data_IF_241046006588
#
_entry.id   IF_241046006588
#
_cell.length_a   1.000
_cell.length_b   1.000
_cell.length_c   1.000
_cell.angle_alpha   90.00
_cell.angle_beta   90.00
_cell.angle_gamma   90.00
#
_symmetry.space_group_name_H-M   'P 1'
#
loop_
_entity.id
_entity.type
_entity.pdbx_description
1 polymer ?
#
# COMPACT_ATOMS: atom_id res chain seq x y z
N UNK A 1 19.55 27.92 25.35
CA UNK A 1 18.10 28.66 25.75
C UNK A 1 17.02 27.41 24.62
N UNK A 2 16.34 26.67 25.00
CA UNK A 2 15.00 26.33 23.74
C UNK A 2 14.55 25.65 25.30
N UNK A 3 13.28 26.50 25.72
CA UNK A 3 12.49 25.40 26.55
C UNK A 3 11.26 25.09 25.78
N UNK A 4 11.05 23.24 25.39
CA UNK A 4 10.55 22.18 24.89
C UNK A 4 9.24 23.06 25.43
N UNK A 5 8.16 23.21 24.75
CA UNK A 5 6.88 23.72 25.10
C UNK A 5 5.79 22.44 25.51
N UNK A 6 5.99 21.88 26.42
CA UNK A 6 5.60 20.35 26.95
C UNK A 6 5.78 20.64 28.65
N UNK A 7 4.66 20.63 29.43
CA UNK A 7 4.62 21.36 30.54
C UNK A 7 4.96 20.03 31.87
N UNK A 8 5.26 19.11 30.89
CA UNK A 8 5.63 18.00 32.00
C UNK A 8 6.90 17.36 31.22
N UNK A 9 7.96 16.72 31.57
CA UNK A 9 9.22 16.05 31.45
C UNK A 9 8.78 14.42 30.34
N UNK A 10 8.96 14.48 29.68
CA UNK A 10 8.44 13.37 28.58
C UNK A 10 9.91 12.54 28.95
N UNK A 11 9.23 11.13 28.71
CA UNK A 11 10.39 9.66 28.89
C UNK A 11 10.93 9.30 27.25
N UNK A 12 9.48 8.81 26.89
CA UNK A 12 9.24 8.44 25.60
C UNK A 12 8.61 9.14 24.60
N UNK A 13 9.50 9.06 23.08
CA UNK A 13 9.14 10.04 21.75
C UNK A 13 9.04 9.05 21.17
N UNK A 14 7.67 8.65 20.31
CA UNK A 14 7.46 8.26 19.17
C UNK A 14 7.11 8.93 18.18
N UNK A 15 7.74 8.79 17.06
CA UNK A 15 8.11 9.55 15.95
C UNK A 15 7.69 8.47 14.67
N UNK A 16 6.04 8.59 14.37
CA UNK A 16 5.45 7.91 13.16
C UNK A 16 5.77 8.77 11.81
N UNK A 17 6.56 8.23 10.69
CA UNK A 17 6.75 8.74 9.61
C UNK A 17 6.25 8.23 8.29
N UNK A 18 5.67 8.57 7.28
CA UNK A 18 5.44 7.58 6.45
C UNK A 18 5.47 8.86 4.87
N UNK A 19 6.10 8.50 3.73
CA UNK A 19 6.21 8.86 2.51
C UNK A 19 4.94 9.05 1.79
N UNK A 20 4.26 10.44 2.09
CA UNK A 20 3.19 10.68 1.18
C UNK A 20 1.96 10.16 2.03
N UNK A 21 1.90 10.78 3.24
CA UNK A 21 0.48 10.66 4.14
C UNK A 21 -0.58 11.35 3.88
N UNK A 22 -1.49 10.27 3.49
CA UNK A 22 -2.75 10.78 2.89
C UNK A 22 -3.47 10.26 3.81
N UNK A 23 -4.59 10.93 4.06
CA UNK A 23 -5.60 11.42 4.90
C UNK A 23 -6.46 10.27 5.48
N UNK A 24 -6.44 9.80 4.37
CA UNK A 24 -6.99 7.95 4.56
C UNK A 24 -6.29 7.06 6.21
N UNK A 25 -4.55 7.13 5.60
CA UNK A 25 -3.64 6.71 6.54
C UNK A 25 -3.81 7.77 7.88
N UNK A 26 -3.65 8.96 7.35
CA UNK A 26 -3.92 9.67 9.06
C UNK A 26 -5.06 9.42 9.79
N UNK A 27 -6.36 8.95 9.56
CA UNK A 27 -7.72 8.54 10.05
C UNK A 27 -7.09 6.85 10.63
N UNK A 28 -6.52 5.92 9.57
CA UNK A 28 -6.20 4.68 10.26
C UNK A 28 -5.64 4.66 11.23
N UNK A 29 -4.15 5.26 11.25
CA UNK A 29 -3.29 5.64 12.51
C UNK A 29 -4.10 6.29 13.85
N UNK A 30 -4.82 7.25 13.80
CA UNK A 30 -5.86 7.27 14.63
C UNK A 30 -6.78 6.47 15.00
N UNK A 31 -7.51 5.80 14.67
CA UNK A 31 -7.82 4.82 14.70
C UNK A 31 -6.99 3.86 15.85
N UNK A 32 -6.00 2.92 15.42
CA UNK A 32 -5.54 2.79 16.20
C UNK A 32 -4.51 3.25 17.50
N UNK A 33 -4.35 4.59 17.66
CA UNK A 33 -4.28 5.03 18.67
C UNK A 33 -5.23 5.35 19.71
N UNK A 34 -6.72 5.72 18.64
CA UNK A 34 -7.11 5.38 20.10
C UNK A 34 -8.21 4.01 20.52
N UNK A 35 -7.60 2.82 19.80
CA UNK A 35 -7.99 1.33 20.48
C UNK A 35 -6.99 1.30 21.31
N UNK A 36 -5.91 1.67 21.54
CA UNK A 36 -4.70 1.37 22.58
C UNK A 36 -4.93 2.55 23.79
N UNK A 37 -6.38 3.07 23.98
CA UNK A 37 -6.17 3.59 25.15
C UNK A 37 -5.24 4.55 25.87
N UNK A 38 -4.15 4.75 25.15
CA UNK A 38 -2.77 5.27 25.75
C UNK A 38 -2.88 6.44 25.70
N UNK A 39 -3.10 6.74 26.84
CA UNK A 39 -2.68 8.56 27.25
C UNK A 39 -1.04 9.17 26.34
N UNK A 40 -1.01 9.57 25.34
CA UNK A 40 0.04 10.59 24.92
C UNK A 40 -0.14 12.01 25.51
N UNK A 41 0.82 12.24 26.26
CA UNK A 41 1.31 13.44 27.25
C UNK A 41 1.00 14.42 26.09
N UNK A 42 1.53 14.51 25.03
CA UNK A 42 1.23 15.45 23.89
C UNK A 42 1.54 15.10 22.21
N UNK A 43 0.53 15.49 21.65
CA UNK A 43 0.77 15.15 20.43
C UNK A 43 1.00 16.31 19.31
N UNK A 44 2.16 16.24 18.19
CA UNK A 44 2.52 17.26 17.05
C UNK A 44 2.56 16.59 15.73
N UNK A 45 1.10 17.16 15.02
CA UNK A 45 1.23 16.53 13.82
C UNK A 45 2.67 17.56 13.06
N UNK A 46 3.19 16.96 12.25
CA UNK A 46 4.06 17.50 11.25
C UNK A 46 3.80 17.01 10.10
N UNK A 47 4.69 17.64 8.85
CA UNK A 47 4.04 17.42 7.21
C UNK A 47 4.03 16.30 6.92
N UNK A 48 5.37 15.21 7.49
CA UNK A 48 5.88 14.13 7.05
C UNK A 48 5.04 13.09 8.27
N UNK A 49 4.08 13.34 9.42
CA UNK A 49 3.78 13.06 10.44
C UNK A 49 3.58 12.85 11.48
N UNK A 50 3.40 12.05 12.27
CA UNK A 50 3.10 12.61 13.70
C UNK A 50 4.19 12.20 15.08
N UNK A 51 4.24 13.21 15.54
CA UNK A 51 4.97 13.30 17.08
C UNK A 51 4.38 12.47 18.65
N UNK A 52 4.42 11.08 19.30
CA UNK A 52 3.77 11.45 20.40
C UNK A 52 4.50 10.94 21.36
N UNK A 53 4.41 11.99 22.60
CA UNK A 53 5.29 12.25 23.76
C UNK A 53 4.66 11.65 24.66
N UNK A 54 5.56 10.41 25.65
CA UNK A 54 4.67 9.69 26.55
C UNK A 54 5.83 10.05 27.78
N UNK A 55 4.93 9.81 29.04
CA UNK A 55 5.73 10.15 30.61
C UNK A 55 6.51 8.84 30.83
N UNK A 56 5.76 7.90 29.91
CA UNK A 56 6.71 6.84 30.38
C UNK A 56 7.00 5.65 29.55
N UNK A 57 8.49 5.21 29.64
CA UNK A 57 9.17 4.31 28.73
C UNK A 57 8.02 2.74 27.97
N UNK A 58 7.27 2.66 29.05
CA UNK A 58 6.57 1.12 28.51
C UNK A 58 5.62 1.68 27.49
N UNK A 59 4.81 2.60 27.98
CA UNK A 59 3.95 3.14 27.04
C UNK A 59 3.70 3.45 25.45
N UNK A 60 5.16 4.01 25.36
CA UNK A 60 6.02 4.45 23.95
C UNK A 60 6.46 2.90 23.50
N UNK A 61 7.04 1.66 24.23
CA UNK A 61 6.94 0.27 23.36
C UNK A 61 5.69 -0.15 23.23
N UNK A 62 4.86 -0.29 24.08
CA UNK A 62 3.86 -0.78 23.19
C UNK A 62 3.19 -0.13 22.32
N UNK A 63 2.68 1.25 21.69
CA UNK A 63 2.44 1.69 20.83
C UNK A 63 3.20 1.19 19.72
N UNK A 64 4.85 1.14 19.70
CA UNK A 64 5.64 0.62 18.81
C UNK A 64 5.20 -0.89 19.25
N UNK A 65 5.18 -1.55 19.27
CA UNK A 65 4.46 -2.97 18.92
C UNK A 65 2.95 -3.17 18.36
N UNK A 66 2.18 -2.36 18.58
CA UNK A 66 0.92 -2.57 18.19
C UNK A 66 1.08 -1.74 16.53
N UNK A 67 1.82 -0.78 16.42
CA UNK A 67 2.00 -0.06 15.34
C UNK A 67 2.55 -1.37 14.00
N UNK A 68 3.56 -2.29 14.64
CA UNK A 68 4.21 -2.83 14.04
C UNK A 68 3.58 -4.17 13.80
N UNK A 69 2.17 -4.65 14.68
CA UNK A 69 1.60 -5.60 14.31
C UNK A 69 0.10 -4.98 13.68
N UNK A 70 0.31 -3.76 13.09
CA UNK A 70 -1.34 -3.35 12.13
C UNK A 70 -0.53 -2.95 11.51
N UNK A 71 0.69 -2.41 10.56
CA UNK A 71 1.45 -1.96 9.68
C UNK A 71 2.88 -2.27 9.25
N UNK A 72 3.70 -3.07 8.02
CA UNK A 72 4.63 -3.54 7.58
C UNK A 72 5.28 -1.60 8.08
N UNK A 73 6.23 -2.08 8.81
CA UNK A 73 6.97 -0.64 9.37
C UNK A 73 8.56 -0.89 10.07
N UNK A 74 9.31 -0.18 9.60
CA UNK A 74 11.26 0.12 10.12
C UNK A 74 10.90 0.90 11.58
N UNK A 75 11.49 0.42 12.62
CA UNK A 75 11.62 1.09 14.02
C UNK A 75 12.95 0.83 14.02
N UNK A 76 13.61 2.47 14.25
CA UNK A 76 14.65 2.29 14.40
C UNK A 76 14.69 3.13 16.01
N UNK A 77 15.51 3.07 17.47
CA UNK A 77 15.28 3.30 18.94
C UNK A 77 16.62 3.94 19.05
N UNK A 78 16.26 5.40 19.62
CA UNK A 78 17.66 5.84 20.01
C UNK A 78 17.40 6.00 21.60
N UNK A 79 18.64 6.21 22.32
CA UNK A 79 18.73 6.45 23.46
C UNK A 79 19.59 7.65 23.90
N UNK A 80 19.19 8.68 24.28
CA UNK A 80 19.47 10.13 24.96
C UNK A 80 19.69 10.26 26.09
N UNK A 81 21.13 10.19 27.30
CA UNK A 81 20.89 10.67 28.62
C UNK A 81 20.94 12.37 28.43
N UNK A 82 19.68 12.76 28.90
CA UNK A 82 20.12 14.49 29.65
C UNK A 82 20.67 14.51 31.02
N UNK A 83 20.45 13.90 31.59
CA UNK A 83 20.90 13.63 33.23
C UNK A 83 21.06 12.40 33.70
N UNK A 84 21.43 11.94 34.66
CA UNK A 84 22.03 10.70 35.16
C UNK A 84 20.64 10.23 35.93
N UNK A 85 19.70 10.85 36.01
CA UNK A 85 18.22 10.10 36.18
C UNK A 85 17.25 10.20 35.04
N UNK A 86 17.26 11.40 34.43
CA UNK A 86 16.35 11.17 32.99
C UNK A 86 17.49 10.90 31.88
N UNK A 87 16.69 9.80 31.19
CA UNK A 87 16.60 9.12 29.72
C UNK A 87 15.70 9.19 29.06
N UNK A 88 16.00 9.56 27.78
CA UNK A 88 14.94 9.64 27.00
C UNK A 88 15.43 8.56 26.00
N UNK A 89 13.98 8.13 25.59
CA UNK A 89 13.70 7.05 24.20
C UNK A 89 13.10 7.93 23.55
N UNK A 90 13.79 7.44 22.18
CA UNK A 90 13.13 8.48 20.62
C UNK A 90 12.89 6.81 19.83
N UNK A 91 12.06 6.61 19.74
CA UNK A 91 11.51 5.32 18.46
C UNK A 91 10.83 6.11 16.94
N UNK A 92 11.50 6.10 16.57
CA UNK A 92 11.30 6.50 14.91
C UNK A 92 10.60 5.51 14.21
N UNK A 93 9.53 5.35 13.81
CA UNK A 93 8.48 4.33 13.14
C UNK A 93 8.57 4.84 12.02
N UNK A 94 9.05 4.17 11.22
CA UNK A 94 8.64 4.54 9.16
C UNK A 94 7.72 3.84 8.41
N UNK A 95 6.79 3.94 8.11
CA UNK A 95 5.45 3.35 7.68
C UNK A 95 5.98 3.08 6.57
N UNK A 96 5.91 1.94 5.52
CA UNK A 96 5.73 1.37 4.06
C UNK A 96 4.53 3.03 3.56
N UNK A 97 4.61 2.99 2.42
CA UNK A 97 4.56 4.05 1.30
C UNK A 97 3.63 2.85 0.43
N UNK A 98 3.22 1.70 0.46
CA UNK A 98 1.96 1.40 -0.17
C UNK A 98 1.08 1.78 0.56
N UNK A 99 -0.30 1.78 -0.67
CA UNK A 99 -1.61 1.64 -0.02
C UNK A 99 -2.33 0.35 -0.41
N UNK A 100 -3.32 0.39 -0.16
CA UNK A 100 -4.51 -0.59 -0.79
C UNK A 100 -5.16 0.16 -2.27
N UNK A 101 -4.98 -0.81 -2.68
CA UNK A 101 -5.58 -0.93 -4.63
C UNK A 101 -4.20 -0.22 -5.27
N UNK A 102 -2.92 -0.23 -5.16
CA UNK A 102 -1.76 0.47 -5.39
C UNK A 102 -1.10 -0.33 -6.49
N UNK A 103 -1.10 0.05 -7.69
CA UNK A 103 -0.70 -0.96 -8.72
C UNK A 103 1.24 -0.75 -8.54
N UNK A 104 1.79 -2.01 -8.14
CA UNK A 104 3.37 -1.76 -8.36
C UNK A 104 4.19 -2.74 -9.41
N UNK A 105 4.84 -2.52 -9.87
CA UNK A 105 6.07 -3.05 -10.16
C UNK A 105 7.70 -3.64 -9.57
N UNK A 106 6.98 -5.18 -9.46
CA UNK A 106 8.31 -6.10 -8.57
C UNK A 106 9.42 -5.97 -9.36
N UNK A 107 10.30 -5.83 -8.79
CA UNK A 107 11.74 -6.63 -9.20
C UNK A 107 11.92 -8.00 -9.21
N UNK A 108 12.59 -8.62 -10.45
CA UNK A 108 12.32 -9.94 -10.89
C UNK A 108 12.74 -10.66 -9.67
N UNK A 109 13.71 -10.53 -8.65
CA UNK A 109 13.86 -11.36 -7.70
C UNK A 109 13.12 -11.41 -6.90
N UNK A 110 11.93 -10.85 -6.71
CA UNK A 110 11.35 -10.68 -5.64
C UNK A 110 9.83 -11.23 -6.28
N UNK A 111 9.60 -10.67 -7.72
CA UNK A 111 8.50 -11.78 -8.59
C UNK A 111 8.84 -13.26 -8.48
N UNK A 112 9.73 -13.61 -8.65
CA UNK A 112 10.47 -15.13 -9.14
C UNK A 112 10.01 -15.44 -7.17
N UNK A 113 10.68 -14.75 -6.24
CA UNK A 113 10.41 -15.42 -5.06
C UNK A 113 8.80 -15.48 -4.21
N UNK A 114 8.12 -14.67 -5.14
CA UNK A 114 6.75 -14.85 -5.05
C UNK A 114 5.89 -15.55 -5.83
N UNK A 115 6.36 -15.98 -6.66
CA UNK A 115 5.51 -16.92 -8.07
C UNK A 115 4.48 -16.14 -8.68
N UNK A 116 4.56 -14.63 -8.30
CA UNK A 116 4.39 -13.80 -9.05
C UNK A 116 4.61 -13.07 -9.98
N UNK A 117 3.85 -12.12 -11.39
CA UNK A 117 4.52 -11.69 -12.08
C UNK A 117 5.00 -10.22 -11.66
N UNK A 118 5.52 -9.66 -12.92
CA UNK A 118 6.25 -8.59 -12.18
C UNK A 118 5.11 -7.05 -11.98
N UNK A 119 4.04 -7.20 -12.39
CA UNK A 119 3.01 -6.39 -12.35
C UNK A 119 2.10 -6.56 -11.36
N UNK A 120 1.51 -6.34 -10.04
CA UNK A 120 0.68 -6.50 -9.41
C UNK A 120 0.19 -5.62 -8.64
N UNK A 121 -1.05 -5.79 -7.65
CA UNK A 121 -1.91 -4.91 -7.46
C UNK A 121 -1.83 -5.31 -5.81
N UNK A 122 -1.55 -3.91 -4.80
CA UNK A 122 -1.66 -4.35 -3.55
C UNK A 122 -3.37 -4.67 -3.19
N UNK A 123 -3.80 -5.76 -2.20
CA UNK A 123 -5.13 -5.76 -2.07
C UNK A 123 -5.45 -5.50 -0.51
N UNK A 124 -4.21 -5.77 0.35
CA UNK A 124 -4.58 -5.27 1.89
C UNK A 124 -2.76 -4.94 2.11
N UNK A 125 -2.77 -4.03 3.13
CA UNK A 125 -1.52 -3.44 3.75
C UNK A 125 -2.06 -3.65 5.39
N UNK A 126 -1.33 -5.00 6.50
CA UNK A 126 -1.50 -5.05 7.27
C UNK A 126 0.14 -5.28 7.80
N UNK A 127 0.21 -6.20 8.54
CA UNK A 127 1.77 -7.06 9.48
C UNK A 127 2.39 -7.01 7.78
N UNK A 128 2.10 -7.81 7.23
CA UNK A 128 2.67 -7.89 5.41
C UNK A 128 1.86 -7.15 4.56
N UNK A 129 2.49 -7.02 3.49
CA UNK A 129 1.08 -6.39 2.19
C UNK A 129 1.26 -7.57 1.47
N UNK A 130 0.06 -7.75 0.79
CA UNK A 130 -0.79 -8.74 0.42
C UNK A 130 -0.98 -7.91 -0.97
N UNK A 131 -0.27 -9.23 -2.05
CA UNK A 131 -0.44 -8.50 -3.55
C UNK A 131 -1.34 -9.77 -4.22
N UNK A 132 -2.11 -9.31 -5.61
CA UNK A 132 -2.48 -10.23 -6.14
C UNK A 132 -2.39 -10.00 -7.49
N UNK A 133 -2.36 -10.91 -8.49
CA UNK A 133 -1.72 -10.61 -9.81
C UNK A 133 -3.57 -10.64 -10.72
N UNK A 134 -3.56 -9.33 -11.03
CA UNK A 134 -5.24 -9.22 -11.40
C UNK A 134 -5.53 -10.35 -12.81
N UNK A 135 -4.41 -10.91 -13.74
CA UNK A 135 -4.44 -11.94 -14.70
C UNK A 135 -4.93 -13.05 -14.61
N UNK A 136 -3.92 -13.88 -13.34
CA UNK A 136 -4.45 -15.09 -12.55
C UNK A 136 -5.38 -15.54 -11.74
N UNK A 137 -5.33 -14.50 -10.89
CA UNK A 137 -5.54 -14.26 -9.37
C UNK A 137 -4.94 -14.89 -8.42
N UNK A 138 -3.33 -15.13 -9.17
CA UNK A 138 -2.55 -15.82 -7.66
C UNK A 138 -2.32 -14.84 -6.96
N UNK A 139 -1.99 -15.50 -5.08
CA UNK A 139 -1.87 -13.83 -4.64
C UNK A 139 -0.40 -14.42 -3.74
N UNK A 140 0.14 -13.32 -3.34
CA UNK A 140 1.36 -13.32 -2.34
C UNK A 140 1.97 -12.21 -1.44
N UNK A 141 2.22 -12.67 -0.63
CA UNK A 141 2.84 -12.33 0.50
C UNK A 141 3.64 -11.75 0.86
N UNK A 142 4.10 -10.49 0.61
CA UNK A 142 5.27 -9.23 0.54
C UNK A 142 5.51 -9.28 2.09
N UNK A 143 6.80 -9.83 3.20
CA UNK A 143 6.93 -9.65 4.36
C UNK A 143 7.55 -8.63 4.52
N UNK A 144 7.82 -7.24 5.16
CA UNK A 144 8.07 -6.25 5.76
C UNK A 144 9.67 -6.09 5.87
N UNK A 145 10.51 -7.17 6.26
CA UNK A 145 11.74 -7.77 6.03
C UNK A 145 11.86 -7.40 4.32
N UNK A 146 11.25 -8.16 3.24
CA UNK A 146 10.75 -8.03 2.15
C UNK A 146 10.90 -6.80 0.97
N UNK A 147 9.80 -6.29 2.13
CA UNK A 147 9.89 -4.25 1.26
C UNK A 147 10.71 -4.10 1.47
N UNK A 148 11.56 -3.48 2.89
CA UNK A 148 12.63 -3.03 3.12
C UNK A 148 14.10 -3.02 2.87
N UNK A 149 14.30 -4.19 2.27
CA UNK A 149 15.79 -5.05 1.30
C UNK A 149 15.60 -4.37 -0.04
N UNK A 150 13.95 -4.51 -0.44
CA UNK A 150 13.93 -3.85 -1.71
C UNK A 150 12.47 -3.12 -1.90
N UNK A 151 12.79 -1.75 -1.46
CA UNK A 151 11.69 -0.69 -1.46
C UNK A 151 10.70 -0.99 -2.86
N UNK A 152 9.33 -1.05 -3.12
CA UNK A 152 8.99 -1.01 -4.36
C UNK A 152 8.38 0.93 -4.01
N UNK A 153 8.13 1.05 -5.34
CA UNK A 153 7.35 2.27 -5.44
C UNK A 153 5.81 2.21 -6.18
N UNK A 154 5.17 2.50 -5.76
CA UNK A 154 3.33 2.30 -6.62
C UNK A 154 3.56 3.76 -7.67
N UNK A 155 2.95 3.07 -9.12
CA UNK A 155 2.72 3.32 -10.09
C UNK A 155 1.66 4.48 -9.72
N UNK A 156 2.18 5.82 -9.99
CA UNK A 156 1.06 7.54 -9.43
C UNK A 156 0.68 7.44 -10.87
N UNK A 157 -0.01 6.83 -11.41
CA UNK A 157 -1.48 6.85 -12.38
C UNK A 157 -2.58 6.86 -11.74
N UNK A 158 -3.08 8.04 -12.08
CA UNK A 158 -4.20 8.18 -12.01
C UNK A 158 -5.65 7.18 -11.90
N UNK A 159 -6.13 6.62 -11.16
CA UNK A 159 -7.06 5.63 -11.66
C UNK A 159 -8.24 6.43 -12.23
N UNK A 160 -8.77 5.87 -13.41
CA UNK A 160 -9.85 6.53 -14.14
C UNK A 160 -11.22 5.31 -13.52
N UNK A 161 -12.08 5.81 -14.18
CA UNK A 161 -13.39 5.26 -13.99
C UNK A 161 -13.92 4.55 -15.00
N UNK A 162 -14.51 3.66 -14.76
CA UNK A 162 -14.92 2.55 -16.10
C UNK A 162 -16.32 2.20 -15.69
N UNK A 163 -16.90 1.79 -16.73
CA UNK A 163 -18.33 1.37 -16.46
C UNK A 163 -18.35 -0.22 -17.13
N UNK A 164 -18.60 -1.15 -16.56
CA UNK A 164 -18.73 -2.62 -16.74
C UNK A 164 -20.06 -2.90 -18.11
N UNK A 165 -19.54 -3.45 -19.26
CA UNK A 165 -20.40 -3.46 -20.34
C UNK A 165 -20.74 -4.60 -20.51
N UNK A 166 -20.03 -6.00 -20.09
CA UNK A 166 -20.02 -7.41 -20.02
C UNK A 166 -18.87 -7.80 -19.00
N UNK A 167 -19.80 -8.98 -18.80
CA UNK A 167 -18.33 -10.07 -18.08
C UNK A 167 -18.42 -11.56 -18.60
N UNK A 168 -17.59 -11.98 -18.93
CA UNK A 168 -17.36 -13.86 -19.60
C UNK A 168 -16.43 -13.74 -18.36
N UNK A 169 -17.04 -15.26 -18.07
CA UNK A 169 -15.97 -15.87 -17.16
C UNK A 169 -14.70 -16.60 -18.12
N UNK A 170 -13.51 -16.86 -17.60
CA UNK A 170 -12.46 -16.88 -18.38
C UNK A 170 -12.39 -18.79 -18.27
N UNK A 171 -12.62 -19.18 -19.54
CA UNK A 171 -12.24 -20.88 -19.54
C UNK A 171 -11.18 -21.32 -19.06
N UNK A 172 -11.04 -21.90 -18.24
CA UNK A 172 -10.10 -22.14 -17.23
C UNK A 172 -9.50 -23.65 -18.20
N UNK A 173 -8.45 -23.49 -18.64
CA UNK A 173 -8.11 -24.65 -19.94
C UNK A 173 -7.44 -25.47 -18.86
N UNK A 174 -8.01 -26.65 -18.63
CA UNK A 174 -7.42 -27.78 -17.31
C UNK A 174 -6.64 -28.42 -18.25
N UNK A 175 -5.78 -28.20 -19.31
CA UNK A 175 -4.80 -28.77 -20.27
C UNK A 175 -3.65 -27.86 -19.60
N UNK A 176 -3.33 -26.55 -19.46
CA UNK A 176 -2.00 -25.82 -18.85
C UNK A 176 -2.15 -26.30 -17.02
N UNK A 177 -1.02 -26.30 -16.60
CA UNK A 177 -0.60 -26.53 -15.36
C UNK A 177 -0.54 -25.15 -14.60
N UNK A 178 -1.66 -24.40 -14.42
CA UNK A 178 -2.19 -23.13 -13.69
C UNK A 178 -3.26 -23.02 -13.04
N UNK A 179 -3.48 -23.01 -11.84
CA UNK A 179 -5.02 -23.25 -10.93
C UNK A 179 -5.67 -21.60 -11.35
N UNK A 180 -5.87 -21.27 -12.46
CA UNK A 180 -6.41 -19.93 -12.61
C UNK A 180 -7.66 -19.83 -11.68
N UNK A 181 -7.44 -18.52 -10.59
CA UNK A 181 -8.93 -19.01 -9.91
C UNK A 181 -9.87 -18.36 -10.35
N UNK A 182 -11.70 -19.40 -9.92
CA UNK A 182 -12.62 -19.39 -10.61
C UNK A 182 -13.26 -17.79 -10.38
N UNK A 183 -12.64 -16.62 -9.58
CA UNK A 183 -12.84 -15.30 -9.54
C UNK A 183 -12.23 -14.46 -10.99
N UNK A 184 -11.79 -14.84 -11.73
CA UNK A 184 -11.04 -14.12 -12.70
C UNK A 184 -12.23 -14.36 -13.75
N UNK A 185 -12.47 -13.29 -14.50
CA UNK A 185 -13.34 -12.58 -15.93
C UNK A 185 -12.86 -11.65 -16.40
N UNK A 186 -13.19 -11.85 -17.81
CA UNK A 186 -12.99 -11.19 -18.55
C UNK A 186 -14.00 -9.80 -18.74
N UNK A 187 -13.84 -8.72 -18.68
CA UNK A 187 -14.41 -7.69 -18.62
C UNK A 187 -14.59 -6.72 -19.99
N UNK A 188 -15.53 -6.55 -20.71
CA UNK A 188 -15.46 -5.69 -21.16
C UNK A 188 -16.20 -3.75 -20.28
N UNK A 189 -15.28 -3.04 -20.42
CA UNK A 189 -15.28 -1.75 -20.26
C UNK A 189 -15.44 -0.46 -21.21
N UNK A 190 -15.98 0.50 -20.37
CA UNK A 190 -15.78 1.93 -21.12
C UNK A 190 -15.45 2.67 -20.08
N UNK A 191 -15.11 4.30 -20.61
CA UNK A 191 -14.35 5.17 -19.88
C UNK A 191 -15.83 5.85 -19.41
N UNK A 192 -15.79 6.58 -18.32
CA UNK A 192 -17.05 7.08 -17.90
C UNK A 192 -17.29 8.21 -18.43
N UNK A 193 -16.21 9.07 -18.90
CA UNK A 193 -15.83 10.26 -19.67
C UNK A 193 -15.99 9.72 -20.93
N UNK A 194 -16.20 8.92 -21.73
CA UNK A 194 -16.17 8.60 -23.07
C UNK A 194 -17.70 7.94 -23.20
N UNK A 195 -18.42 7.65 -22.17
CA UNK A 195 -19.64 7.04 -22.51
C UNK A 195 -20.55 8.45 -23.51
N UNK A 196 -21.00 7.57 -24.14
CA UNK A 196 -22.13 8.75 -25.51
C UNK A 196 -21.12 9.65 -26.00
N UNK A 197 -19.84 9.92 -25.49
CA UNK A 197 -19.06 11.14 -26.61
C UNK A 197 -18.29 10.03 -27.83
N UNK A 198 -17.95 8.97 -27.76
CA UNK A 198 -17.04 8.04 -28.20
C UNK A 198 -17.57 6.36 -28.39
N UNK A 199 -17.16 5.67 -28.93
CA UNK A 199 -17.40 3.76 -28.95
C UNK A 199 -16.75 3.43 -28.31
N UNK A 200 -15.03 3.78 -27.55
CA UNK A 200 -13.98 2.99 -27.26
C UNK A 200 -14.43 2.23 -26.15
N UNK A 201 -13.78 1.00 -26.71
CA UNK A 201 -14.20 -0.13 -25.68
C UNK A 201 -12.87 -0.55 -25.00
N UNK A 202 -12.64 -1.00 -23.67
CA UNK A 202 -11.41 -1.72 -23.45
C UNK A 202 -11.93 -3.04 -22.94
N UNK A 203 -11.05 -4.50 -23.35
CA UNK A 203 -10.98 -5.52 -22.35
C UNK A 203 -9.81 -5.51 -21.97
N UNK A 204 -10.59 -6.41 -20.08
CA UNK A 204 -9.54 -6.36 -19.13
C UNK A 204 -9.73 -7.86 -18.70
N UNK A 205 -8.80 -8.29 -17.87
CA UNK A 205 -9.30 -9.61 -17.34
C UNK A 205 -9.43 -8.99 -15.72
N UNK A 206 -9.86 -9.60 -15.34
CA UNK A 206 -9.90 -9.00 -13.79
C UNK A 206 -10.33 -10.13 -12.58
N UNK A 207 -9.51 -10.04 -11.41
CA UNK A 207 -9.85 -10.83 -10.14
C UNK A 207 -11.06 -10.80 -9.43
N UNK A 208 -11.71 -9.56 -9.65
CA UNK A 208 -12.84 -8.96 -9.27
C UNK A 208 -13.91 -9.40 -10.07
N UNK A 209 -14.67 -10.88 -10.27
CA UNK A 209 -15.78 -11.52 -10.90
C UNK A 209 -16.45 -11.86 -9.97
N UNK A 210 -16.51 -12.14 -8.71
CA UNK A 210 -17.24 -11.93 -7.54
C UNK A 210 -17.56 -10.92 -6.91
N UNK A 211 -17.01 -9.75 -7.58
CA UNK A 211 -17.56 -8.77 -6.13
C UNK A 211 -17.97 -7.43 -7.28
N UNK A 212 -18.20 -8.05 -9.03
CA UNK A 212 -18.18 -6.97 -10.01
C UNK A 212 -19.66 -7.68 -10.89
N UNK A 213 -20.59 -6.21 -11.27
CA UNK A 213 -21.85 -6.88 -11.95
C UNK A 213 -21.76 -6.18 -13.60
N UNK A 214 -22.80 -6.02 -14.56
CA UNK A 214 -22.31 -5.61 -15.45
C UNK A 214 -23.26 -4.33 -15.32
N UNK A 215 -23.26 -3.09 -15.22
CA UNK A 215 -23.13 -1.66 -15.35
C UNK A 215 -22.98 -1.10 -14.02
N UNK A 216 -21.78 -1.63 -13.17
CA UNK A 216 -21.26 -1.35 -12.05
C UNK A 216 -20.45 -0.51 -12.64
N UNK A 217 -19.77 0.56 -11.60
CA UNK A 217 -18.86 1.44 -11.88
C UNK A 217 -17.95 1.02 -10.83
N UNK A 218 -16.50 0.96 -11.45
CA UNK A 218 -15.10 0.46 -11.31
C UNK A 218 -14.10 1.42 -11.50
N UNK A 219 -13.08 1.14 -10.83
CA UNK A 219 -11.78 1.96 -10.90
C UNK A 219 -10.63 1.37 -11.76
N UNK A 220 -10.16 1.54 -12.56
CA UNK A 220 -8.88 0.64 -13.02
C UNK A 220 -7.96 1.68 -14.13
N UNK A 221 -6.81 1.10 -13.86
CA UNK A 221 -5.42 2.05 -14.09
C UNK A 221 -5.34 1.68 -15.98
N UNK A 222 -5.33 2.68 -16.32
CA UNK A 222 -5.20 3.22 -17.68
C UNK A 222 -3.42 2.94 -18.19
N UNK A 223 -3.23 1.57 -18.78
CA UNK A 223 -1.46 1.23 -18.86
C UNK A 223 -0.93 1.56 -20.41
N UNK A 224 -1.84 1.87 -20.92
CA UNK A 224 -1.96 2.05 -22.97
C UNK A 224 -0.66 3.96 -22.44
N UNK A 225 -1.50 4.20 -22.38
CA UNK A 225 -0.45 5.88 -22.21
C UNK A 225 1.02 5.73 -21.13
N UNK A 226 1.13 4.88 -20.56
CA UNK A 226 1.96 4.70 -19.39
C UNK A 226 3.17 3.43 -19.87
N UNK A 227 2.77 3.13 -20.96
CA UNK A 227 3.70 2.14 -21.86
C UNK A 227 4.65 2.86 -22.60
N UNK A 228 4.38 4.37 -22.77
CA UNK A 228 5.24 5.47 -23.67
C UNK A 228 5.78 6.38 -22.38
N UNK A 229 5.70 6.29 -20.77
CA UNK A 229 5.88 7.22 -20.12
C UNK A 229 7.65 6.70 -19.35
N UNK A 230 8.34 5.05 -19.93
CA UNK A 230 8.82 4.44 -19.05
C UNK A 230 9.73 4.50 -18.69
N UNK A 231 10.58 6.13 -18.84
CA UNK A 231 12.13 6.26 -18.77
C UNK A 231 12.29 6.72 -16.99
N UNK A 232 11.28 6.31 -16.17
CA UNK A 232 11.78 7.06 -14.74
C UNK A 232 11.58 5.98 -13.67
N UNK A 233 11.19 4.79 -13.56
CA UNK A 233 10.83 3.94 -12.49
C UNK A 233 11.31 3.00 -12.78
N UNK A 234 11.53 2.48 -13.16
CA UNK A 234 12.17 0.34 -13.52
C UNK A 234 11.10 -0.26 -14.53
N UNK A 235 10.62 0.83 -14.91
CA UNK A 235 9.00 0.23 -16.18
C UNK A 235 10.55 0.05 -17.37
N UNK A 236 11.55 0.50 -17.24
CA UNK A 236 12.53 0.20 -18.47
C UNK A 236 12.45 -1.12 -18.97
N UNK A 237 12.20 -2.01 -18.24
CA UNK A 237 11.81 -3.96 -18.11
C UNK A 237 11.18 -4.39 -18.54
N UNK A 238 9.59 -3.66 -18.71
CA UNK A 238 8.36 -4.17 -19.31
C UNK A 238 8.19 -4.29 -20.64
N UNK A 239 8.56 -5.49 -21.79
CA UNK A 239 7.81 -5.28 -23.07
C UNK A 239 6.50 -5.05 -22.80
N UNK A 240 6.21 -4.09 -24.15
CA UNK A 240 4.41 -4.18 -24.67
C UNK A 240 3.68 -5.41 -24.30
N UNK A 241 4.38 -6.25 -24.67
CA UNK A 241 3.88 -7.50 -24.51
C UNK A 241 3.40 -8.24 -23.58
N UNK A 242 3.48 -7.67 -22.46
CA UNK A 242 3.61 -8.27 -20.78
C UNK A 242 2.77 -7.53 -20.24
N UNK A 243 2.18 -6.40 -21.12
CA UNK A 243 0.96 -5.34 -20.18
C UNK A 243 -0.40 -5.67 -20.66
N UNK A 244 -0.99 -5.46 -19.90
CA UNK A 244 -2.69 -5.91 -20.35
C UNK A 244 -3.17 -3.90 -20.47
N UNK A 245 -3.84 -3.56 -21.15
CA UNK A 245 -4.40 -2.51 -21.70
C UNK A 245 -5.09 -1.60 -20.44
N UNK A 246 -5.59 -2.30 -19.34
CA UNK A 246 -6.30 -1.64 -18.67
C UNK A 246 -6.41 -2.62 -17.38
#
# INVERSE_FOLDING_TARGET
MYYSRVDKPWKALVQIRQDDLTALCTAQLHRVLAATDMYALHQVTTKSGIDLYFGDHAHGRSVVAELMASWPCRVKTTRTTVTPELVRQTHLVELCGLKRHDLVVLRNEVAKKLNLPRVVVVTDVGHGIHLVDPLTGDTGIMTTAMYWRTPVEPIRSGREQYIVLDIEPVDVDYSEPGRRDETVVDLEVVRVQDLGCNDTRFRAQSHLGKDVSVGDKVYGYDLVPMVHASKRHGMCLLTKDDLPDV
#
